data_IF_094241168407
#
_entry.id   IF_094241168407
#
_cell.length_a   1.000
_cell.length_b   1.000
_cell.length_c   1.000
_cell.angle_alpha   90.00
_cell.angle_beta   90.00
_cell.angle_gamma   90.00
#
_symmetry.space_group_name_H-M   'P 1'
#
loop_
_entity.id
_entity.type
_entity.pdbx_description
1 polymer ?
#
# COMPACT_ATOMS: atom_id res chain seq x y z
N UNK A 1 10.98 2.24 28.34
CA UNK A 1 11.26 2.25 27.13
C UNK A 1 11.56 3.51 26.39
N UNK A 2 12.76 3.61 25.72
CA UNK A 2 13.19 5.43 25.02
C UNK A 2 12.56 5.32 23.88
N UNK A 3 11.46 5.78 23.33
CA UNK A 3 11.43 6.09 22.25
C UNK A 3 12.18 6.69 20.89
N UNK A 4 12.79 5.83 19.91
CA UNK A 4 13.31 6.84 19.04
C UNK A 4 13.04 7.67 18.37
N UNK A 5 11.46 8.63 18.28
CA UNK A 5 10.76 8.60 17.57
C UNK A 5 10.20 7.99 16.74
N UNK A 6 9.41 8.57 15.95
CA UNK A 6 8.27 7.90 14.34
C UNK A 6 8.78 8.55 13.26
N UNK A 7 8.17 7.24 12.40
CA UNK A 7 8.24 7.83 10.82
C UNK A 7 7.21 8.08 10.26
N UNK A 8 7.09 9.26 9.46
CA UNK A 8 5.59 9.60 8.73
C UNK A 8 5.86 8.91 7.35
N UNK A 9 5.16 8.08 7.17
CA UNK A 9 5.05 7.50 5.52
C UNK A 9 4.22 7.55 4.94
N UNK A 10 4.40 7.99 3.78
CA UNK A 10 3.33 8.06 2.45
C UNK A 10 3.56 6.91 1.17
N UNK A 11 2.66 6.58 0.91
CA UNK A 11 2.71 5.73 -0.07
C UNK A 11 1.90 6.44 -1.95
N UNK A 12 3.78 6.44 -2.36
CA UNK A 12 3.30 7.10 -3.43
C UNK A 12 2.58 6.43 -4.99
N UNK A 13 3.41 5.28 -4.89
CA UNK A 13 3.08 4.44 -6.08
C UNK A 13 3.84 3.07 -6.06
N UNK A 14 3.16 2.03 -7.13
CA UNK A 14 3.82 0.96 -6.46
C UNK A 14 4.19 0.36 -8.55
N UNK A 15 5.13 0.01 -8.52
CA UNK A 15 5.79 -0.58 -9.81
C UNK A 15 5.47 -2.05 -9.73
N UNK A 16 4.60 -2.94 -10.49
CA UNK A 16 4.52 -4.30 -10.47
C UNK A 16 5.69 -5.07 -11.39
N UNK A 17 6.74 -5.40 -11.76
CA UNK A 17 7.47 -6.37 -12.65
C UNK A 17 6.41 -7.55 -13.06
N UNK A 18 6.08 -7.86 -14.42
CA UNK A 18 5.52 -8.90 -15.15
C UNK A 18 6.50 -10.20 -14.58
N UNK A 19 5.82 -10.91 -13.88
CA UNK A 19 6.87 -12.51 -13.24
C UNK A 19 6.49 -13.24 -14.52
N UNK A 20 8.14 -12.53 -15.20
CA UNK A 20 8.23 -13.68 -16.14
C UNK A 20 8.48 -14.70 -15.88
N UNK A 21 7.65 -15.96 -15.56
CA UNK A 21 8.26 -17.08 -16.03
C UNK A 21 9.17 -17.87 -16.41
N UNK A 22 10.53 -18.55 -15.91
CA UNK A 22 11.67 -18.93 -16.63
C UNK A 22 10.95 -19.86 -16.97
N UNK A 23 10.82 -20.30 -18.55
CA UNK A 23 10.69 -21.48 -18.82
C UNK A 23 12.29 -21.67 -19.57
N UNK A 24 12.68 -22.40 -18.76
CA UNK A 24 14.28 -22.87 -18.96
C UNK A 24 14.59 -23.20 -20.56
N UNK A 25 15.49 -22.76 -21.23
CA UNK A 25 16.29 -23.56 -22.10
C UNK A 25 16.67 -24.90 -21.87
N UNK A 26 16.23 -25.73 -22.79
CA UNK A 26 16.59 -27.31 -23.21
C UNK A 26 16.82 -27.15 -24.74
N UNK A 27 18.22 -27.47 -25.01
CA UNK A 27 18.77 -27.71 -25.96
C UNK A 27 18.70 -29.18 -26.02
N UNK A 28 18.44 -29.67 -27.40
CA UNK A 28 18.12 -31.21 -27.68
C UNK A 28 17.88 -30.92 -29.33
N UNK A 29 18.55 -31.70 -30.28
CA UNK A 29 18.96 -31.92 -31.33
C UNK A 29 17.87 -32.51 -31.95
N UNK A 30 17.56 -32.65 -33.13
CA UNK A 30 17.11 -33.46 -34.51
C UNK A 30 16.66 -34.46 -34.32
N UNK A 31 15.17 -34.81 -34.74
CA UNK A 31 15.00 -35.86 -36.05
C UNK A 31 13.80 -35.81 -36.45
N UNK A 32 13.73 -35.83 -37.38
CA UNK A 32 12.07 -35.56 -38.33
C UNK A 32 11.33 -36.86 -37.94
N UNK A 33 10.05 -36.57 -37.75
CA UNK A 33 9.09 -37.80 -37.98
C UNK A 33 7.42 -36.86 -37.98
N UNK A 34 6.68 -37.05 -38.54
CA UNK A 34 5.41 -36.53 -38.51
C UNK A 34 4.16 -37.28 -37.39
N UNK A 35 3.96 -36.55 -36.57
CA UNK A 35 2.49 -37.04 -35.77
C UNK A 35 1.12 -35.61 -35.79
N UNK A 36 0.42 -35.59 -35.39
CA UNK A 36 -0.83 -35.41 -35.85
C UNK A 36 -1.26 -33.74 -35.52
N UNK A 37 -1.99 -32.85 -35.43
CA UNK A 37 -2.78 -31.90 -35.04
C UNK A 37 -3.17 -32.11 -33.58
N UNK A 38 -2.53 -31.44 -32.95
CA UNK A 38 -2.32 -31.00 -31.05
C UNK A 38 -3.01 -29.84 -31.11
N UNK A 39 -3.96 -29.81 -30.18
CA UNK A 39 -4.93 -29.00 -29.96
C UNK A 39 -4.28 -28.28 -28.79
N UNK A 40 -3.82 -26.60 -29.18
CA UNK A 40 -3.87 -25.94 -28.82
C UNK A 40 -4.13 -25.49 -27.41
N UNK A 41 -3.10 -25.65 -26.05
CA UNK A 41 -3.55 -25.06 -25.00
C UNK A 41 -3.59 -23.63 -24.72
N UNK A 42 -5.04 -23.15 -23.88
CA UNK A 42 -4.84 -21.80 -23.78
C UNK A 42 -4.01 -21.95 -23.48
N UNK A 43 -3.40 -20.81 -23.68
CA UNK A 43 -2.46 -19.50 -22.87
C UNK A 43 -2.62 -19.27 -21.39
N UNK A 44 -2.12 -19.42 -20.46
CA UNK A 44 -2.60 -19.02 -19.10
C UNK A 44 -2.86 -17.17 -19.26
N UNK A 45 -3.83 -17.27 -19.06
CA UNK A 45 -4.72 -16.07 -19.28
C UNK A 45 -3.76 -14.57 -18.48
N UNK A 46 -3.26 -13.60 -18.97
CA UNK A 46 -3.02 -12.80 -18.60
C UNK A 46 -3.79 -11.82 -17.07
N UNK A 47 -3.37 -12.17 -15.92
CA UNK A 47 -4.66 -12.06 -14.77
C UNK A 47 -3.91 -10.02 -14.91
N UNK A 48 -4.82 -9.59 -15.56
CA UNK A 48 -4.99 -7.78 -15.55
C UNK A 48 -4.65 -7.25 -14.12
N UNK A 49 -3.97 -6.50 -13.54
CA UNK A 49 -4.11 -5.94 -11.82
C UNK A 49 -5.44 -4.66 -12.16
N UNK A 50 -6.30 -5.08 -11.57
CA UNK A 50 -7.22 -4.43 -11.80
C UNK A 50 -7.81 -2.69 -10.71
N UNK A 51 -7.66 -3.18 -9.55
CA UNK A 51 -7.00 -1.98 -8.66
C UNK A 51 -6.59 -1.83 -7.29
N UNK A 52 -5.21 -2.03 -7.43
CA UNK A 52 -4.16 -2.23 -6.18
C UNK A 52 -4.37 -1.58 -5.49
N UNK A 53 -4.28 -1.74 -4.09
CA UNK A 53 -4.08 -1.47 -2.84
C UNK A 53 -3.12 -1.65 -1.77
N UNK A 54 -2.55 -1.21 -0.75
CA UNK A 54 -1.78 -1.71 0.33
C UNK A 54 -2.54 -2.40 1.43
N UNK A 55 -2.15 -3.05 2.46
CA UNK A 55 -2.17 -3.35 3.70
C UNK A 55 -1.08 -3.32 4.87
N UNK A 56 -0.78 -2.09 5.59
CA UNK A 56 0.05 -2.31 6.66
C UNK A 56 -0.69 -2.92 7.71
N UNK A 57 0.86 -4.15 8.02
CA UNK A 57 0.50 -4.51 9.59
C UNK A 57 1.81 -4.38 9.73
N UNK A 58 1.67 -3.89 11.41
CA UNK A 58 2.81 -3.00 12.65
C UNK A 58 2.80 -4.52 13.62
N UNK A 59 3.92 -5.00 12.94
CA UNK A 59 4.43 -6.70 14.07
C UNK A 59 5.55 -5.86 15.02
N UNK A 60 5.60 -6.72 15.93
CA UNK A 60 7.13 -6.46 17.01
C UNK A 60 7.69 -7.85 16.91
N UNK A 61 8.64 -7.66 16.85
CA UNK A 61 9.21 -9.07 17.25
C UNK A 61 9.89 -9.23 18.66
N UNK A 62 9.12 -10.01 19.47
CA UNK A 62 9.17 -10.66 20.77
C UNK A 62 10.27 -11.55 21.14
N UNK A 63 10.97 -11.52 22.06
CA UNK A 63 11.51 -13.31 22.33
C UNK A 63 10.49 -14.09 23.31
N UNK A 64 10.32 -15.46 22.67
CA UNK A 64 9.50 -15.83 23.62
C UNK A 64 10.54 -17.51 24.61
N UNK A 65 10.24 -17.32 25.76
CA UNK A 65 11.25 -18.20 27.03
C UNK A 65 10.78 -19.31 26.13
N UNK A 66 11.62 -20.22 25.65
CA UNK A 66 11.59 -21.53 25.30
C UNK A 66 11.26 -21.88 23.75
N UNK A 67 10.46 -21.16 23.11
CA UNK A 67 10.24 -20.53 21.83
C UNK A 67 11.18 -20.09 20.67
N UNK A 68 11.74 -19.18 21.47
CA UNK A 68 12.69 -17.95 20.06
C UNK A 68 11.96 -16.94 19.29
N UNK A 69 12.45 -16.51 18.89
CA UNK A 69 11.41 -15.18 18.47
C UNK A 69 10.82 -14.94 17.31
N UNK A 70 9.36 -14.27 17.65
CA UNK A 70 8.21 -14.47 17.08
C UNK A 70 7.45 -13.59 17.08
N UNK A 71 6.91 -13.00 15.74
CA UNK A 71 6.37 -11.79 15.44
C UNK A 71 4.93 -11.85 15.87
N UNK A 72 4.50 -10.85 16.64
CA UNK A 72 3.28 -10.62 16.93
C UNK A 72 3.00 -9.35 16.59
N UNK A 73 1.71 -9.46 16.22
CA UNK A 73 0.97 -8.26 15.41
C UNK A 73 0.24 -7.15 16.12
N UNK A 74 0.91 -6.31 16.82
CA UNK A 74 0.71 -5.16 17.68
C UNK A 74 -0.50 -4.36 17.84
N UNK A 75 -0.75 -4.27 16.25
CA UNK A 75 -2.12 -3.18 15.82
C UNK A 75 -3.00 -3.27 14.88
N UNK A 76 -4.14 -3.25 14.75
CA UNK A 76 -4.88 -3.46 14.02
C UNK A 76 -4.46 -2.96 12.93
N UNK A 77 -4.65 -3.60 11.54
CA UNK A 77 -4.15 -4.18 10.08
C UNK A 77 -4.60 -2.25 9.50
N UNK A 78 -3.81 -1.55 8.93
CA UNK A 78 -4.13 -0.38 8.24
C UNK A 78 -4.27 -0.24 6.59
N UNK A 79 -5.19 0.33 5.75
CA UNK A 79 -5.77 0.25 4.70
C UNK A 79 -5.29 1.69 4.35
N UNK A 80 -3.75 2.34 4.49
CA UNK A 80 -3.55 3.70 3.69
C UNK A 80 -4.33 3.63 2.24
N UNK A 81 -4.77 5.35 2.22
CA UNK A 81 -4.97 5.80 0.62
C UNK A 81 -3.74 5.75 -0.12
N UNK A 82 -3.59 5.65 -1.51
CA UNK A 82 -2.44 6.03 -1.84
C UNK A 82 -2.35 7.86 -1.75
N UNK A 83 -1.18 7.98 -1.61
CA UNK A 83 -1.03 9.29 -1.38
C UNK A 83 -1.20 10.11 0.25
N UNK A 84 -1.52 9.13 0.91
CA UNK A 84 -1.92 9.33 2.51
C UNK A 84 -1.01 8.82 3.58
N UNK A 85 -0.85 9.90 4.35
CA UNK A 85 0.54 9.51 5.79
C UNK A 85 -0.20 8.27 6.38
N UNK A 86 0.51 7.78 7.13
CA UNK A 86 0.43 6.76 8.22
C UNK A 86 1.30 6.84 9.37
N UNK A 87 1.57 7.26 10.63
CA UNK A 87 3.18 7.29 11.58
C UNK A 87 3.51 5.74 12.01
N UNK A 88 4.36 5.60 11.99
CA UNK A 88 5.18 4.18 12.78
C UNK A 88 6.05 4.84 13.59
N UNK A 89 5.89 3.93 14.68
CA UNK A 89 6.89 4.24 15.94
C UNK A 89 8.11 3.81 15.89
N UNK A 90 8.95 3.97 16.08
CA UNK A 90 10.49 3.80 16.22
C UNK A 90 10.96 3.05 17.41
N UNK A 91 10.92 1.68 17.66
CA UNK A 91 11.57 0.77 18.60
C UNK A 91 12.21 -0.47 18.84
N UNK A 92 13.03 -1.24 19.19
CA UNK A 92 13.61 -2.23 19.09
C UNK A 92 12.74 -3.54 18.64
N UNK A 93 12.83 -4.15 17.74
CA UNK A 93 11.93 -5.02 17.08
C UNK A 93 10.60 -4.53 16.52
N UNK A 94 10.65 -3.37 16.45
CA UNK A 94 9.26 -2.81 15.55
C UNK A 94 9.66 -2.96 14.07
N UNK A 95 8.64 -3.94 13.34
CA UNK A 95 8.27 -4.19 12.33
C UNK A 95 7.74 -3.96 11.26
N UNK A 96 7.45 -3.38 9.80
CA UNK A 96 6.72 -2.78 8.81
C UNK A 96 6.49 -4.04 8.10
N UNK A 97 5.21 -4.68 8.03
CA UNK A 97 4.70 -5.54 6.95
C UNK A 97 3.65 -4.58 5.95
N UNK A 98 4.61 -4.30 4.98
CA UNK A 98 3.13 -3.77 4.03
C UNK A 98 3.27 -4.84 2.45
N UNK A 99 1.81 -4.95 2.53
CA UNK A 99 1.41 -6.06 1.61
C UNK A 99 0.86 -5.47 0.43
N UNK A 100 0.68 -5.37 -0.71
CA UNK A 100 -0.13 -4.80 -1.86
C UNK A 100 -0.63 -6.21 -2.65
N UNK A 101 -1.96 -5.85 -2.84
CA UNK A 101 -3.29 -6.66 -2.69
C UNK A 101 -4.15 -5.96 -4.04
N UNK A 102 -4.75 -6.93 -4.69
CA UNK A 102 -5.50 -6.55 -5.59
C UNK A 102 -6.87 -7.31 -5.70
N UNK A 103 -8.13 -6.33 -6.06
CA UNK A 103 -9.47 -6.78 -5.45
C UNK A 103 -9.52 -8.39 -6.31
N UNK A 104 -10.60 -8.98 -5.36
CA UNK A 104 -11.34 -8.77 -4.36
C UNK A 104 -9.99 -9.13 -3.29
N UNK A 105 -9.14 -9.75 -3.70
CA UNK A 105 -8.25 -10.32 -2.55
C UNK A 105 -7.27 -11.48 -2.92
N UNK A 106 -6.61 -10.79 -4.23
CA UNK A 106 -5.21 -11.24 -4.68
C UNK A 106 -4.51 -10.61 -3.85
N UNK A 107 -3.27 -11.44 -3.03
CA UNK A 107 -1.86 -11.12 -3.02
C UNK A 107 -1.17 -11.00 -4.28
N UNK A 108 -0.36 -9.71 -4.67
CA UNK A 108 0.52 -9.68 -5.57
C UNK A 108 2.33 -9.55 -5.14
N UNK A 109 2.26 -8.89 -3.93
CA UNK A 109 3.79 -9.04 -3.50
C UNK A 109 3.84 -7.92 -2.19
N UNK A 110 5.07 -8.51 -1.61
CA UNK A 110 5.12 -8.28 0.04
C UNK A 110 6.35 -7.15 0.50
N UNK A 111 6.80 -6.89 1.54
CA UNK A 111 8.02 -6.19 2.37
C UNK A 111 7.87 -6.19 3.51
N UNK A 112 9.00 -6.72 4.60
CA UNK A 112 9.01 -6.64 6.03
C UNK A 112 10.42 -6.17 6.14
N UNK A 113 10.23 -5.06 6.57
CA UNK A 113 11.08 -4.15 7.20
C UNK A 113 11.12 -3.59 8.53
N UNK A 114 11.99 -3.19 9.21
CA UNK A 114 11.80 -2.31 10.71
C UNK A 114 11.57 -0.91 10.37
N UNK A 115 11.45 -0.24 10.91
CA UNK A 115 10.57 1.37 10.90
C UNK A 115 12.34 2.25 11.19
N UNK A 116 13.27 1.42 11.75
CA UNK A 116 14.81 2.31 11.81
C UNK A 116 15.17 2.41 10.71
N UNK A 117 15.06 1.14 9.42
CA UNK A 117 15.95 0.47 8.21
C UNK A 117 15.57 2.25 7.50
N UNK A 118 13.97 2.66 7.21
CA UNK A 118 13.36 4.11 6.85
C UNK A 118 14.24 5.30 7.53
N UNK A 119 13.92 4.94 8.74
CA UNK A 119 15.02 6.31 9.75
C UNK A 119 16.11 6.85 9.30
N UNK A 120 16.84 5.76 9.04
CA UNK A 120 18.42 5.52 8.60
C UNK A 120 19.26 6.16 7.42
N UNK A 121 17.77 6.33 6.81
CA UNK A 121 17.54 6.71 5.40
C UNK A 121 17.20 8.32 5.24
N UNK A 122 16.68 8.76 6.16
CA UNK A 122 16.49 10.02 6.30
C UNK A 122 17.83 11.03 6.56
N UNK A 123 18.82 11.43 5.95
CA UNK A 123 19.90 12.02 6.70
C UNK A 123 19.48 13.47 7.51
N UNK A 124 19.92 13.70 8.55
CA UNK A 124 20.12 15.01 8.94
C UNK A 124 20.42 15.76 8.77
N UNK A 125 18.97 16.78 8.21
CA UNK A 125 18.73 17.99 7.46
C UNK A 125 17.61 17.71 6.47
N UNK A 126 17.57 16.60 5.77
CA UNK A 126 16.58 16.70 4.50
C UNK A 126 14.72 16.14 4.99
N UNK A 127 14.22 16.73 5.34
CA UNK A 127 12.77 16.80 6.06
C UNK A 127 12.03 15.90 5.47
N UNK A 128 12.31 15.76 4.46
CA UNK A 128 11.65 14.64 3.60
C UNK A 128 12.27 13.53 2.37
N UNK A 129 12.51 12.00 2.72
CA UNK A 129 12.91 11.45 1.30
C UNK A 129 11.84 10.52 0.92
N UNK A 130 12.61 10.54 -0.08
CA UNK A 130 12.03 9.46 -1.12
C UNK A 130 12.53 8.32 -1.64
N UNK A 131 12.24 7.19 -1.42
CA UNK A 131 12.61 5.74 -1.13
C UNK A 131 12.08 5.09 -1.83
N UNK A 132 12.57 4.28 -3.27
CA UNK A 132 12.19 3.18 -3.53
C UNK A 132 12.48 1.52 -2.83
N UNK A 133 11.27 0.90 -2.50
CA UNK A 133 11.86 0.22 -1.64
C UNK A 133 11.30 -1.76 -2.11
N UNK A 134 12.05 -2.64 -2.10
CA UNK A 134 11.77 -4.06 -3.10
C UNK A 134 10.34 -4.67 -2.39
N UNK A 135 9.95 -5.13 -3.55
CA UNK A 135 8.69 -6.01 -3.31
C UNK A 135 8.80 -6.86 -3.37
N UNK A 136 8.89 -8.66 -2.73
CA UNK A 136 8.79 -9.71 -3.55
C UNK A 136 7.55 -10.48 -3.27
N UNK A 137 7.16 -11.18 -4.47
CA UNK A 137 8.16 -11.81 -5.32
C UNK A 137 9.01 -10.74 -6.32
N UNK A 138 8.26 -10.15 -7.11
CA UNK A 138 8.32 -8.96 -7.85
C UNK A 138 8.32 -7.31 -7.43
N UNK A 139 8.42 -6.25 -8.04
CA UNK A 139 7.72 -5.03 -8.23
C UNK A 139 8.40 -4.32 -6.83
N UNK A 140 8.50 -2.71 -7.14
CA UNK A 140 9.57 -1.97 -5.90
C UNK A 140 7.70 -0.90 -5.28
N UNK A 141 8.18 -0.26 -4.40
CA UNK A 141 7.09 0.38 -3.68
C UNK A 141 7.94 1.63 -3.65
N UNK A 142 7.30 3.14 -4.42
CA UNK A 142 8.04 3.92 -4.06
C UNK A 142 7.29 5.36 -2.71
N UNK A 143 8.09 4.86 -1.62
CA UNK A 143 7.31 5.69 -0.46
C UNK A 143 8.31 7.41 0.06
N UNK A 144 7.54 7.82 0.14
CA UNK A 144 8.08 8.82 0.91
C UNK A 144 7.87 8.52 2.79
N UNK A 145 8.74 9.18 3.15
CA UNK A 145 9.37 9.00 4.85
C UNK A 145 9.75 10.49 5.04
N UNK A 146 9.40 10.77 5.99
CA UNK A 146 10.18 12.09 7.38
C UNK A 146 10.32 10.94 8.60
N UNK A 147 11.27 11.57 9.40
CA UNK A 147 11.66 10.47 10.70
C UNK A 147 11.23 12.17 11.67
N UNK A 148 10.83 12.02 12.79
CA UNK A 148 10.22 12.72 13.54
C UNK A 148 10.95 11.95 14.60
N UNK A 149 12.00 12.89 15.82
CA UNK A 149 12.44 12.63 16.79
C UNK A 149 10.98 12.72 18.49
N UNK A 150 11.52 12.37 19.26
CA UNK A 150 10.63 12.57 20.25
C UNK A 150 10.30 13.93 20.84
N UNK A 151 9.38 14.60 20.82
CA UNK A 151 8.71 15.71 21.23
C UNK A 151 9.31 16.81 19.96
N UNK A 152 9.39 16.62 18.56
CA UNK A 152 9.41 17.09 17.49
C UNK A 152 7.70 17.58 17.13
N UNK A 153 7.32 16.15 17.27
CA UNK A 153 5.82 16.62 16.30
C UNK A 153 4.91 15.48 17.15
N UNK A 154 3.93 15.76 17.09
CA UNK A 154 2.95 14.63 17.23
C UNK A 154 2.18 13.77 16.24
N UNK A 155 2.48 12.36 16.72
CA UNK A 155 1.75 11.40 15.92
C UNK A 155 0.51 12.04 15.56
N UNK A 156 0.37 11.14 13.78
CA UNK A 156 -1.37 10.98 13.82
C UNK A 156 -1.91 9.76 14.42
N UNK A 157 -2.68 10.90 15.06
CA UNK A 157 -3.39 10.01 16.31
C UNK A 157 -4.72 8.79 14.81
N UNK A 158 -4.57 7.36 15.18
CA UNK A 158 -5.00 6.55 14.29
C UNK A 158 -6.77 6.60 14.87
N UNK A 159 -7.58 8.07 14.48
CA UNK A 159 -8.71 7.94 14.58
C UNK A 159 -9.38 7.27 13.90
N UNK A 160 -10.33 6.47 14.76
CA UNK A 160 -11.53 5.44 14.72
C UNK A 160 -12.15 6.92 13.57
N UNK A 161 -12.84 6.45 12.77
CA UNK A 161 -13.49 7.09 11.33
C UNK A 161 -15.17 7.57 12.66
N UNK A 162 -14.97 8.76 12.86
CA UNK A 162 -15.63 9.47 13.70
C UNK A 162 -15.99 11.24 13.61
N UNK A 163 -17.05 11.41 12.97
CA UNK A 163 -17.21 12.82 12.11
C UNK A 163 -16.40 13.83 13.98
N UNK A 164 -15.91 14.80 13.14
CA UNK A 164 -15.54 15.75 13.90
C UNK A 164 -13.93 16.01 13.78
N UNK A 165 -13.03 16.77 13.04
CA UNK A 165 -11.73 17.28 13.23
C UNK A 165 -11.65 18.47 14.17
N UNK A 166 -10.63 18.32 15.20
CA UNK A 166 -10.35 19.23 15.72
C UNK A 166 -9.37 18.90 15.64
N UNK A 167 -8.30 20.17 14.89
CA UNK A 167 -7.12 20.91 15.80
C UNK A 167 -6.03 21.54 14.56
N UNK A 168 -6.73 23.24 14.29
CA UNK A 168 -5.16 23.97 13.70
C UNK A 168 -5.20 24.14 12.68
N UNK A 169 -6.07 24.58 11.71
CA UNK A 169 -6.07 25.98 10.61
C UNK A 169 -7.20 26.78 10.62
N UNK A 170 -7.70 27.58 11.01
CA UNK A 170 -8.79 28.52 11.17
C UNK A 170 -8.79 29.29 9.53
N UNK A 171 -9.98 29.00 9.35
CA UNK A 171 -10.00 29.95 8.32
C UNK A 171 -10.31 29.55 6.36
N UNK A 172 -10.54 27.54 5.90
CA UNK A 172 -10.56 27.94 4.49
C UNK A 172 -11.47 26.78 4.76
N UNK A 173 -12.72 27.11 4.74
CA UNK A 173 -13.70 26.34 5.10
C UNK A 173 -13.98 25.98 3.26
N UNK A 174 -13.33 24.87 2.58
CA UNK A 174 -13.70 24.10 1.53
C UNK A 174 -14.87 24.16 1.15
N UNK A 175 -15.81 25.28 0.74
CA UNK A 175 -16.92 24.90 0.12
C UNK A 175 -16.99 23.96 -0.95
N UNK A 176 -17.44 22.76 -0.39
CA UNK A 176 -18.04 21.32 -1.28
C UNK A 176 -18.30 21.87 -2.30
N UNK A 177 -17.83 22.10 -3.23
CA UNK A 177 -18.52 22.19 -4.87
C UNK A 177 -19.57 21.38 -5.26
N UNK A 178 -20.96 21.74 -4.96
CA UNK A 178 -21.94 20.85 -5.08
C UNK A 178 -22.56 21.39 -6.37
N UNK A 179 -22.56 20.32 -7.18
CA UNK A 179 -22.98 20.42 -8.53
C UNK A 179 -24.43 19.79 -8.70
N UNK A 180 -25.27 21.00 -9.65
CA UNK A 180 -26.53 20.15 -9.63
C UNK A 180 -26.84 19.23 -11.14
N UNK A 181 -27.50 18.07 -11.12
CA UNK A 181 -27.26 17.27 -12.14
C UNK A 181 -28.68 16.74 -12.47
N UNK A 182 -29.40 17.25 -13.26
CA UNK A 182 -30.93 16.46 -13.22
C UNK A 182 -31.71 16.78 -12.38
N UNK A 183 -31.66 18.01 -11.62
CA UNK A 183 -32.07 18.41 -9.82
C UNK A 183 -31.46 18.35 -8.87
N UNK A 184 -30.32 17.03 -8.88
CA UNK A 184 -30.14 16.69 -7.92
C UNK A 184 -28.53 17.19 -7.34
N UNK A 185 -28.20 17.54 -6.17
CA UNK A 185 -26.72 18.04 -5.76
C UNK A 185 -26.08 17.48 -4.84
N UNK A 186 -25.21 17.19 -6.00
CA UNK A 186 -23.64 16.20 -6.30
C UNK A 186 -22.15 16.70 -5.20
N UNK A 187 -21.68 16.01 -4.56
CA UNK A 187 -20.41 16.54 -4.44
C UNK A 187 -19.65 16.31 -5.18
N UNK A 188 -19.14 17.18 -5.93
CA UNK A 188 -17.33 16.66 -7.25
C UNK A 188 -16.30 15.69 -6.13
N UNK A 189 -16.58 14.37 -6.64
CA UNK A 189 -15.57 13.42 -6.56
C UNK A 189 -15.78 12.81 -7.71
N UNK A 190 -14.65 12.26 -8.03
CA UNK A 190 -14.17 11.06 -9.38
C UNK A 190 -14.67 10.38 -9.07
N UNK A 191 -15.85 9.41 -9.94
CA UNK A 191 -15.74 8.20 -10.01
C UNK A 191 -15.04 7.49 -10.51
N UNK A 192 -14.57 6.11 -10.39
CA UNK A 192 -13.52 5.21 -11.06
C UNK A 192 -14.81 4.28 -11.92
N UNK A 193 -15.70 4.03 -11.67
CA UNK A 193 -17.00 3.62 -12.38
C UNK A 193 -18.40 4.19 -12.57
N UNK A 194 -19.12 4.04 -13.13
CA UNK A 194 -20.47 4.39 -13.14
C UNK A 194 -20.99 4.54 -12.03
N UNK A 195 -21.59 5.68 -11.62
CA UNK A 195 -22.00 5.43 -10.33
C UNK A 195 -24.04 5.79 -10.58
N UNK A 196 -24.53 4.88 -9.96
CA UNK A 196 -26.44 5.10 -10.10
C UNK A 196 -26.42 6.54 -8.78
N UNK A 197 -27.48 7.25 -9.11
CA UNK A 197 -27.97 8.18 -8.29
C UNK A 197 -28.89 7.11 -7.52
N UNK A 198 -29.16 7.36 -6.54
CA UNK A 198 -29.85 6.92 -5.49
C UNK A 198 -31.72 7.80 -5.66
N UNK A 199 -31.54 8.66 -6.15
CA UNK A 199 -33.31 9.24 -6.72
C UNK A 199 -33.38 8.88 -7.48
N UNK A 200 -32.59 9.34 -8.70
CA UNK A 200 -33.10 8.92 -10.17
C UNK A 200 -32.83 7.30 -10.83
N UNK A 201 -32.14 7.09 -10.15
CA UNK A 201 -31.70 5.40 -10.62
C UNK A 201 -31.00 5.32 -12.12
N UNK A 202 -30.84 6.06 -12.51
CA UNK A 202 -30.07 6.69 -13.84
C UNK A 202 -28.13 6.77 -13.44
N UNK A 203 -27.33 6.25 -14.71
CA UNK A 203 -25.70 6.46 -14.17
C UNK A 203 -25.58 7.93 -14.55
N UNK A 204 -24.82 8.04 -13.27
CA UNK A 204 -23.75 9.72 -13.45
C UNK A 204 -22.93 9.24 -13.83
N UNK A 205 -22.00 10.24 -15.66
CA UNK A 205 -21.21 9.83 -15.99
C UNK A 205 -20.59 11.44 -15.78
#
# INVERSE_FOLDING_TARGET
MTGLGFVRVKLLQVELLPNNGHTGGGHESSESQAQPTQQQQPTPARHDIVDPFCVVNLKEAEEIPGKGVQLAQSKKSLYPEWNSCFDVQIFRGSLMHILVMDRPNRHLADLLLSAQVLADKCRDGEDVVNVWLKLRPSGKLNVQVRRFREGEATPLEEEPKAAGGITRRRGAIKHQKVFEVKGHKFIEKFFRQPTFCAFCKEFLW
#
